data_IF_830613255060
#
_entry.id   IF_830613255060
#
_cell.length_a   1.000
_cell.length_b   1.000
_cell.length_c   1.000
_cell.angle_alpha   90.00
_cell.angle_beta   90.00
_cell.angle_gamma   90.00
#
_symmetry.space_group_name_H-M   'P 1'
#
loop_
_entity.id
_entity.type
_entity.pdbx_description
1 polymer ?
#
# COMPACT_ATOMS: atom_id res chain seq x y z
N UNK A 1 -3.01 -23.31 41.80
CA UNK A 1 -2.68 -23.17 40.76
C UNK A 1 -3.48 -22.68 40.27
N UNK A 2 -3.93 -21.70 39.69
CA UNK A 2 -4.95 -21.11 38.66
C UNK A 2 -4.05 -21.62 37.17
N UNK A 3 -4.47 -22.26 36.75
CA UNK A 3 -3.81 -22.82 35.19
C UNK A 3 -4.30 -21.20 34.28
N UNK A 4 -3.34 -20.29 33.83
CA UNK A 4 -3.47 -19.30 33.14
C UNK A 4 -4.13 -20.37 31.82
N UNK A 5 -4.94 -20.19 31.26
CA UNK A 5 -5.22 -21.15 29.92
C UNK A 5 -4.92 -19.79 29.20
N UNK A 6 -3.51 -19.85 27.95
CA UNK A 6 -3.23 -19.06 27.03
C UNK A 6 -4.05 -19.59 25.94
N UNK A 7 -5.44 -18.07 26.00
CA UNK A 7 -5.70 -17.85 24.46
C UNK A 7 -4.82 -17.78 23.72
N UNK A 8 -4.60 -18.44 22.90
CA UNK A 8 -3.88 -18.17 21.70
C UNK A 8 -4.06 -17.03 20.45
N UNK A 9 -4.20 -16.29 20.40
CA UNK A 9 -4.68 -15.09 19.97
C UNK A 9 -5.15 -15.79 18.04
N UNK A 10 -6.26 -15.54 17.75
CA UNK A 10 -6.19 -15.67 16.11
C UNK A 10 -5.59 -15.50 15.24
N UNK A 11 -4.34 -15.96 14.53
CA UNK A 11 -4.06 -15.28 13.33
C UNK A 11 -4.92 -15.49 12.15
N UNK A 12 -4.69 -14.21 11.41
CA UNK A 12 -4.92 -14.58 10.24
C UNK A 12 -4.04 -14.65 9.36
N UNK A 13 -4.69 -15.08 7.92
CA UNK A 13 -3.46 -15.72 6.72
C UNK A 13 -3.12 -14.87 6.22
N UNK A 14 -1.93 -14.34 6.09
CA UNK A 14 -1.98 -13.32 4.95
C UNK A 14 -0.85 -14.11 3.98
N UNK A 15 -0.80 -13.69 2.71
CA UNK A 15 0.08 -14.06 1.14
C UNK A 15 0.01 -12.94 0.99
N UNK A 16 2.05 -12.95 1.31
CA UNK A 16 2.69 -12.10 0.14
C UNK A 16 3.34 -12.31 -0.76
N UNK A 17 2.84 -11.70 -2.37
CA UNK A 17 3.21 -11.92 -2.94
C UNK A 17 4.45 -10.77 -4.04
N UNK A 18 5.32 -11.50 -3.66
CA UNK A 18 6.92 -10.59 -4.40
C UNK A 18 7.33 -11.05 -5.23
N UNK A 19 8.47 -10.71 -6.15
CA UNK A 19 9.18 -11.55 -6.75
C UNK A 19 9.68 -10.38 -7.57
N UNK A 20 9.25 -10.49 -8.79
CA UNK A 20 9.68 -9.31 -10.40
C UNK A 20 9.21 -8.27 -9.93
N UNK A 21 10.31 -7.38 -10.08
CA UNK A 21 10.07 -5.82 -9.91
C UNK A 21 10.89 -5.30 -11.56
N UNK A 22 10.85 -3.67 -11.60
CA UNK A 22 11.43 -3.30 -12.79
C UNK A 22 12.82 -3.08 -12.07
N UNK A 23 13.92 -2.67 -12.64
CA UNK A 23 15.49 -2.18 -12.15
C UNK A 23 15.54 -1.09 -11.59
N UNK A 24 14.69 -0.49 -10.48
CA UNK A 24 14.22 0.88 -9.90
C UNK A 24 13.99 0.30 -8.92
N UNK A 25 13.08 -0.70 -8.60
CA UNK A 25 13.01 -1.35 -7.09
C UNK A 25 13.57 -2.46 -6.55
N UNK A 26 13.52 -2.69 -5.23
CA UNK A 26 14.21 -3.73 -4.34
C UNK A 26 12.83 -4.83 -4.00
N UNK A 27 12.47 -5.60 -4.45
CA UNK A 27 11.46 -6.47 -3.78
C UNK A 27 11.55 -7.37 -2.72
N UNK A 28 13.02 -7.94 -2.76
CA UNK A 28 14.30 -8.04 -1.50
C UNK A 28 14.26 -7.88 -0.17
N UNK A 29 14.29 -6.45 -0.58
CA UNK A 29 14.55 -5.10 0.94
C UNK A 29 13.17 -5.06 0.98
N UNK A 30 12.09 -4.75 0.30
CA UNK A 30 10.58 -3.99 0.81
C UNK A 30 10.19 -5.46 1.58
N UNK A 31 10.34 -6.64 0.48
CA UNK A 31 9.62 -7.83 1.47
C UNK A 31 10.41 -8.37 2.67
N UNK A 32 11.92 -8.50 3.22
CA UNK A 32 12.09 -8.40 4.45
C UNK A 32 11.34 -7.71 5.69
N UNK A 33 11.32 -6.30 4.93
CA UNK A 33 10.63 -5.25 5.71
C UNK A 33 9.12 -5.44 6.49
N UNK A 34 8.54 -5.51 5.49
CA UNK A 34 6.83 -5.52 5.03
C UNK A 34 6.79 -7.14 6.06
N UNK A 35 7.40 -8.22 5.82
CA UNK A 35 7.01 -9.37 6.26
C UNK A 35 7.61 -9.28 7.62
N UNK A 36 8.51 -8.93 8.47
CA UNK A 36 8.81 -8.78 9.83
C UNK A 36 8.33 -7.73 10.37
N UNK A 37 7.10 -6.62 9.85
CA UNK A 37 6.58 -5.67 10.24
C UNK A 37 5.18 -6.55 10.69
N UNK A 38 4.72 -7.74 10.10
CA UNK A 38 3.34 -8.22 9.95
C UNK A 38 3.70 -8.88 11.08
N UNK A 39 4.53 -9.79 10.54
CA UNK A 39 5.42 -11.09 11.89
C UNK A 39 5.25 -10.35 13.32
N UNK A 40 5.82 -9.69 13.16
CA UNK A 40 5.97 -8.52 15.00
C UNK A 40 4.92 -8.54 15.85
N UNK A 41 3.53 -8.01 14.88
CA UNK A 41 1.68 -8.06 15.09
C UNK A 41 1.56 -9.05 16.03
N UNK A 42 2.13 -9.99 15.63
CA UNK A 42 1.37 -11.33 16.18
C UNK A 42 0.15 -11.76 15.86
N UNK A 43 -0.52 -11.13 14.97
CA UNK A 43 -2.05 -11.02 14.37
C UNK A 43 -1.33 -12.05 12.94
N UNK A 44 -0.52 -12.62 12.39
CA UNK A 44 -0.61 -12.64 11.19
C UNK A 44 0.28 -14.22 10.80
N UNK A 45 0.08 -15.05 10.36
CA UNK A 45 0.54 -15.97 9.63
C UNK A 45 0.75 -15.71 8.00
N UNK A 46 2.49 -15.34 7.76
CA UNK A 46 2.44 -14.78 6.71
C UNK A 46 3.30 -15.79 5.90
N UNK A 47 2.60 -16.51 4.56
CA UNK A 47 3.32 -17.03 3.75
C UNK A 47 3.67 -16.05 2.65
N UNK A 48 4.94 -16.30 2.02
CA UNK A 48 5.94 -15.85 1.17
C UNK A 48 5.36 -16.32 -0.01
N UNK A 49 5.34 -15.52 -1.40
CA UNK A 49 5.12 -16.19 -2.75
C UNK A 49 6.06 -15.27 -3.64
N UNK A 50 7.43 -15.86 -4.19
CA UNK A 50 8.21 -15.26 -5.04
C UNK A 50 7.88 -15.78 -6.56
N UNK A 51 7.33 -14.98 -7.30
CA UNK A 51 7.13 -14.90 -8.41
C UNK A 51 7.88 -14.79 -9.41
N UNK A 52 8.12 -15.09 -10.94
CA UNK A 52 8.83 -14.95 -11.81
C UNK A 52 8.27 -14.13 -12.88
N UNK A 53 8.70 -13.31 -13.49
CA UNK A 53 8.13 -12.25 -14.54
C UNK A 53 6.60 -12.90 -15.51
N UNK A 54 7.14 -14.48 -15.44
CA UNK A 54 5.91 -14.87 -16.44
C UNK A 54 5.43 -15.83 -14.90
N UNK A 55 4.51 -15.98 -14.96
CA UNK A 55 3.63 -16.86 -14.29
C UNK A 55 2.93 -18.33 -15.22
N UNK A 56 3.52 -19.18 -15.06
CA UNK A 56 3.13 -20.56 -15.61
C UNK A 56 2.99 -21.43 -14.96
N UNK A 57 2.92 -22.33 -14.00
CA UNK A 57 3.20 -23.34 -13.44
C UNK A 57 2.74 -23.01 -11.75
N UNK A 58 2.57 -21.65 -11.11
CA UNK A 58 2.53 -21.57 -10.00
C UNK A 58 1.45 -22.16 -9.86
N UNK A 59 0.79 -22.85 -8.43
CA UNK A 59 -0.15 -22.86 -7.38
C UNK A 59 -1.26 -22.11 -6.34
N UNK A 60 -1.78 -21.49 -6.60
CA UNK A 60 -2.58 -20.64 -5.58
C UNK A 60 -3.75 -20.57 -5.20
N UNK A 61 -4.33 -21.16 -4.07
CA UNK A 61 -5.46 -20.84 -3.70
C UNK A 61 -5.85 -19.91 -2.61
N UNK A 62 -6.23 -18.49 -3.44
CA UNK A 62 -6.09 -17.33 -2.77
C UNK A 62 -7.54 -17.81 -1.73
N UNK A 63 -8.21 -18.48 -1.86
CA UNK A 63 -9.53 -18.33 -0.85
C UNK A 63 -8.85 -18.99 0.48
N UNK A 64 -7.75 -18.90 0.24
CA UNK A 64 -6.95 -19.99 1.91
C UNK A 64 -6.45 -18.86 3.09
N UNK A 65 -6.28 -17.33 2.40
CA UNK A 65 -5.72 -16.34 2.85
C UNK A 65 -7.22 -15.37 3.34
N UNK A 66 -6.88 -14.36 4.01
CA UNK A 66 -7.61 -13.43 4.97
C UNK A 66 -7.27 -12.61 3.85
N UNK A 67 -6.03 -12.13 3.52
CA UNK A 67 -5.04 -10.76 3.41
C UNK A 67 -4.04 -10.81 2.51
N UNK A 68 -4.12 -10.71 0.87
CA UNK A 68 -2.87 -10.71 -0.25
C UNK A 68 -2.39 -9.28 0.12
N UNK A 69 -1.02 -9.47 0.11
CA UNK A 69 0.03 -8.13 0.24
C UNK A 69 0.40 -8.25 -1.50
N UNK A 70 0.55 -7.52 -1.98
CA UNK A 70 1.40 -7.38 -3.71
C UNK A 70 1.90 -6.42 -3.85
N UNK A 71 3.17 -6.54 -3.99
CA UNK A 71 4.47 -5.81 -4.24
C UNK A 71 5.33 -6.69 -5.56
N UNK A 72 4.53 -6.25 -6.50
CA UNK A 72 5.33 -7.06 -7.69
C UNK A 72 5.23 -5.70 -8.71
N UNK A 73 5.96 -6.15 -9.81
CA UNK A 73 5.81 -5.11 -11.37
C UNK A 73 5.82 -5.56 -12.26
N UNK A 74 5.72 -5.23 -13.59
CA UNK A 74 6.08 -6.12 -14.81
C UNK A 74 5.84 -7.64 -15.04
N UNK A 75 4.91 -7.78 -14.12
CA UNK A 75 4.70 -9.10 -13.87
C UNK A 75 3.06 -9.54 -14.56
N UNK A 76 3.23 -10.73 -15.48
CA UNK A 76 2.13 -11.22 -16.14
C UNK A 76 1.69 -12.56 -15.28
N UNK A 77 0.31 -12.36 -15.24
CA UNK A 77 -0.40 -13.66 -14.81
C UNK A 77 -1.35 -14.35 -15.28
N UNK A 78 -1.68 -15.24 -15.51
CA UNK A 78 -2.51 -16.18 -16.70
C UNK A 78 -3.71 -16.04 -15.95
N UNK A 79 -4.94 -16.00 -17.18
CA UNK A 79 -6.21 -15.82 -17.08
C UNK A 79 -7.16 -16.22 -15.89
N UNK A 80 -6.78 -17.37 -15.95
CA UNK A 80 -7.52 -18.31 -14.64
C UNK A 80 -6.68 -17.24 -13.31
N UNK A 81 -5.84 -17.32 -13.30
CA UNK A 81 -5.13 -16.60 -11.66
C UNK A 81 -5.91 -15.45 -11.26
N UNK A 82 -6.01 -14.22 -12.72
CA UNK A 82 -6.92 -13.08 -12.69
C UNK A 82 -8.54 -13.58 -11.66
N UNK A 83 -9.02 -14.10 -12.79
CA UNK A 83 -9.96 -14.61 -12.21
C UNK A 83 -10.77 -15.53 -11.25
N UNK A 84 -9.33 -15.93 -10.48
CA UNK A 84 -9.72 -16.70 -9.11
C UNK A 84 -9.12 -15.35 -7.93
N UNK A 85 -8.42 -14.81 -8.08
CA UNK A 85 -8.12 -12.95 -7.80
C UNK A 85 -9.24 -11.98 -7.53
N UNK A 86 -9.81 -12.41 -8.88
CA UNK A 86 -11.08 -11.27 -8.66
C UNK A 86 -12.31 -12.02 -8.28
N UNK A 87 -12.58 -13.08 -8.16
CA UNK A 87 -13.63 -14.03 -7.21
C UNK A 87 -12.97 -13.74 -5.93
N UNK A 88 -11.79 -13.60 -5.45
CA UNK A 88 -11.63 -13.88 -3.90
C UNK A 88 -11.67 -12.52 -3.67
N UNK A 89 -11.48 -11.29 -3.98
CA UNK A 89 -11.62 -9.77 -3.45
C UNK A 89 -13.25 -9.70 -3.48
N UNK A 90 -13.85 -10.45 -4.73
CA UNK A 90 -15.13 -10.32 -4.34
C UNK A 90 -16.01 -10.70 -3.47
N UNK A 91 -16.01 -11.44 -3.17
CA UNK A 91 -16.09 -12.83 -2.02
C UNK A 91 -15.95 -11.74 -0.68
N UNK A 92 -15.04 -10.68 -0.55
CA UNK A 92 -14.33 -10.13 0.95
C UNK A 92 -12.99 -10.49 1.39
N UNK A 93 -12.07 -11.28 0.20
CA UNK A 93 -10.77 -10.70 0.27
C UNK A 93 -10.54 -9.58 0.57
N UNK A 94 -9.14 -9.44 1.37
CA UNK A 94 -8.25 -8.24 1.59
C UNK A 94 -7.55 -7.79 0.63
N UNK A 95 -6.86 -7.29 0.00
CA UNK A 95 -5.86 -6.77 -0.59
C UNK A 95 -5.06 -5.05 -0.46
N UNK A 96 -3.70 -5.00 0.30
CA UNK A 96 -2.36 -4.46 0.37
C UNK A 96 -2.19 -4.20 -1.06
N UNK A 97 -2.06 -2.85 -1.70
CA UNK A 97 -0.97 -2.28 -2.31
C UNK A 97 -0.32 -1.48 -2.19
N UNK A 98 1.18 -1.34 -2.38
CA UNK A 98 2.19 -1.02 -1.93
C UNK A 98 2.93 -0.29 -3.08
N UNK A 99 3.61 0.66 -3.24
CA UNK A 99 3.97 1.46 -3.71
C UNK A 99 4.32 1.27 -5.18
N UNK A 100 5.01 0.52 -5.96
CA UNK A 100 5.31 -0.06 -7.60
C UNK A 100 4.28 -1.23 -7.73
N UNK A 101 3.56 -1.39 -6.74
CA UNK A 101 2.47 -2.79 -7.28
C UNK A 101 1.56 -1.77 -7.80
N UNK A 102 1.38 -0.41 -7.82
CA UNK A 102 -0.28 0.37 -8.35
C UNK A 102 -0.02 -0.09 -10.10
N UNK A 103 1.33 -0.37 -10.14
CA UNK A 103 1.91 -0.08 -11.43
C UNK A 103 1.67 -1.54 -12.89
N UNK A 104 1.51 -2.37 -11.79
CA UNK A 104 1.32 -3.76 -12.25
C UNK A 104 0.14 -3.81 -13.12
N UNK A 105 0.16 -4.77 -13.87
CA UNK A 105 -1.27 -5.03 -15.09
C UNK A 105 -1.91 -4.01 -15.69
N UNK A 106 -1.87 -2.94 -15.94
CA UNK A 106 -2.32 -1.74 -16.74
C UNK A 106 -3.67 -2.15 -17.75
N UNK A 107 -3.37 -3.22 -18.55
CA UNK A 107 -4.35 -3.79 -18.99
C UNK A 107 -5.73 -4.80 -18.30
N UNK A 108 -5.22 -5.14 -16.78
CA UNK A 108 -6.62 -5.68 -16.64
C UNK A 108 -7.18 -4.67 -15.72
N UNK A 109 -8.53 -4.92 -16.39
CA UNK A 109 -9.72 -3.65 -15.78
C UNK A 109 -10.16 -3.85 -14.82
N UNK A 110 -10.03 -5.16 -14.10
CA UNK A 110 -10.82 -5.19 -12.95
C UNK A 110 -9.86 -5.31 -11.93
N UNK A 111 -8.68 -5.13 -12.19
CA UNK A 111 -7.16 -4.75 -11.39
C UNK A 111 -7.50 -3.12 -11.26
N UNK A 112 -7.63 -2.75 -12.21
CA UNK A 112 -7.35 -1.02 -12.22
C UNK A 112 -8.50 -0.52 -10.95
N UNK A 113 -9.96 -1.24 -11.00
CA UNK A 113 -10.72 -1.08 -10.51
C UNK A 113 -10.50 -1.13 -8.81
N UNK A 114 -10.12 -2.29 -9.06
CA UNK A 114 -9.44 -2.76 -6.90
C UNK A 114 -8.60 -2.13 -6.45
N UNK A 115 -7.36 -1.27 -7.76
CA UNK A 115 -6.35 -0.23 -6.64
C UNK A 115 -7.21 0.92 -6.76
N UNK A 116 -8.26 1.39 -7.70
CA UNK A 116 -8.62 2.63 -7.36
C UNK A 116 -7.96 3.82 -8.22
N UNK A 117 -6.26 4.14 -8.16
CA UNK A 117 -5.67 4.81 -8.93
C UNK A 117 -4.51 3.84 -9.54
N UNK A 118 -4.12 4.25 -10.24
CA UNK A 118 -1.99 3.77 -10.83
C UNK A 118 -1.71 4.58 -11.88
N UNK A 119 -0.47 4.49 -11.91
CA UNK A 119 0.89 4.67 -12.76
C UNK A 119 1.20 3.85 -13.64
N UNK A 120 1.64 4.48 -14.48
CA UNK A 120 2.63 4.05 -15.61
C UNK A 120 2.37 3.15 -16.65
N UNK A 121 2.69 2.11 -16.89
CA UNK A 121 2.56 0.99 -17.76
C UNK A 121 1.38 1.48 -18.95
N UNK A 122 1.60 2.52 -19.72
CA UNK A 122 0.64 3.23 -20.61
C UNK A 122 -0.81 3.74 -20.28
N UNK A 123 -0.76 3.74 -19.34
CA UNK A 123 -2.20 4.27 -18.22
C UNK A 123 -2.17 5.85 -19.21
N UNK A 124 -3.50 6.57 -19.07
CA UNK A 124 -3.89 7.68 -19.90
C UNK A 124 -5.21 8.16 -19.19
N UNK A 125 -5.80 9.25 -20.10
CA UNK A 125 -7.19 9.39 -19.85
C UNK A 125 -7.88 8.61 -20.06
N UNK A 126 -7.84 7.51 -21.33
CA UNK A 126 -9.05 6.54 -20.91
C UNK A 126 -8.60 5.39 -20.07
N UNK A 127 -7.85 5.72 -18.83
CA UNK A 127 -7.96 5.14 -17.43
C UNK A 127 -8.74 5.54 -16.61
N UNK A 128 -8.90 6.40 -16.79
CA UNK A 128 -9.47 7.51 -15.77
C UNK A 128 -9.00 8.55 -15.67
N UNK A 129 -9.36 9.32 -14.33
CA UNK A 129 -9.74 10.67 -13.79
C UNK A 129 -8.10 11.36 -13.32
N UNK A 130 -7.47 11.78 -13.17
CA UNK A 130 -6.12 12.62 -11.85
C UNK A 130 -7.21 12.60 -10.88
N UNK A 131 -6.96 12.35 -9.71
CA UNK A 131 -7.04 12.49 -8.08
C UNK A 131 -5.93 13.16 -7.53
N UNK A 132 -6.85 14.46 -6.82
CA UNK A 132 -5.56 15.48 -6.03
C UNK A 132 -6.45 15.92 -5.35
N UNK A 133 -6.04 16.96 -4.26
CA UNK A 133 -6.73 17.49 -2.90
C UNK A 133 -6.32 19.09 -3.27
N UNK A 134 -7.30 20.29 -3.43
CA UNK A 134 -7.28 21.57 -3.33
C UNK A 134 -8.09 22.07 -2.66
N UNK A 135 -8.26 23.67 -2.25
CA UNK A 135 -8.75 24.11 -1.62
C UNK A 135 -9.63 23.24 -1.04
N UNK A 136 -9.61 22.41 0.01
CA UNK A 136 -10.41 21.56 1.03
C UNK A 136 -11.06 20.52 0.45
N UNK A 137 -11.29 20.70 -1.32
CA UNK A 137 -11.83 19.51 -1.83
C UNK A 137 -11.03 18.28 -2.27
N UNK A 138 -11.55 16.74 -2.82
CA UNK A 138 -10.84 16.43 -3.79
C UNK A 138 -11.30 17.23 -5.54
N UNK A 139 -10.45 17.22 -5.90
CA UNK A 139 -10.53 17.49 -7.59
C UNK A 139 -9.83 16.25 -8.79
N UNK A 140 -11.50 15.89 -9.41
CA UNK A 140 -11.44 14.90 -10.25
C UNK A 140 -11.13 15.45 -11.51
N UNK A 141 -9.97 15.24 -12.21
CA UNK A 141 -9.91 16.05 -13.47
C UNK A 141 -10.24 15.11 -14.18
N UNK A 142 -11.28 14.39 -14.97
CA UNK A 142 -11.38 13.83 -16.53
C UNK A 142 -11.10 14.27 -17.48
N UNK A 143 -10.46 15.78 -17.57
CA UNK A 143 -10.60 16.19 -19.31
C UNK A 143 -9.19 16.53 -18.99
N UNK A 144 -8.40 16.82 -18.45
CA UNK A 144 -6.43 17.01 -18.51
C UNK A 144 -6.31 15.41 -19.29
N UNK A 145 -5.41 15.82 -20.69
CA UNK A 145 -4.95 13.90 -21.66
C UNK A 145 -3.65 14.24 -20.54
N UNK A 146 -3.13 12.86 -20.75
CA UNK A 146 -1.38 12.65 -20.68
C UNK A 146 -1.12 11.22 -19.77
N UNK A 147 -0.36 11.13 -19.91
CA UNK A 147 -0.38 9.37 -18.97
C UNK A 147 -0.24 9.76 -17.62
N UNK A 148 -0.37 8.86 -16.86
CA UNK A 148 0.05 8.78 -15.48
C UNK A 148 0.96 8.10 -14.92
N UNK A 149 1.35 8.44 -13.78
CA UNK A 149 2.28 8.42 -12.96
C UNK A 149 3.41 9.24 -13.22
N UNK A 150 3.87 10.45 -12.19
CA UNK A 150 4.31 10.84 -11.90
C UNK A 150 5.45 10.99 -10.36
N UNK A 151 6.96 11.31 -10.80
CA UNK A 151 7.66 11.78 -9.04
C UNK A 151 8.27 12.34 -9.29
N UNK A 152 8.53 13.42 -8.11
CA UNK A 152 10.02 14.32 -8.43
C UNK A 152 11.15 13.57 -7.34
N UNK A 153 12.16 14.43 -7.02
CA UNK A 153 12.75 13.85 -6.46
C UNK A 153 12.45 13.24 -5.29
N UNK A 154 13.31 12.22 -4.84
CA UNK A 154 13.43 11.82 -3.25
C UNK A 154 13.42 12.72 -1.92
N UNK A 155 12.52 13.39 -1.63
CA UNK A 155 12.78 13.81 -0.40
C UNK A 155 11.83 14.02 0.10
N UNK A 156 11.98 14.16 1.54
CA UNK A 156 10.82 14.17 2.82
C UNK A 156 9.98 15.37 2.13
N UNK A 157 9.16 15.03 2.54
CA UNK A 157 7.17 15.40 2.71
C UNK A 157 6.33 15.40 3.37
N UNK A 158 5.33 15.83 4.06
CA UNK A 158 4.32 16.22 5.02
C UNK A 158 3.18 15.12 4.84
N UNK A 159 2.93 14.46 5.88
CA UNK A 159 1.76 13.30 5.47
C UNK A 159 0.61 14.29 6.06
N UNK A 160 -0.80 14.59 5.08
CA UNK A 160 -1.51 15.46 5.77
C UNK A 160 -2.70 14.35 5.71
N UNK A 161 -3.54 14.22 6.91
CA UNK A 161 -4.71 13.08 6.93
C UNK A 161 -6.06 14.13 6.69
N UNK A 162 -6.68 13.37 5.78
CA UNK A 162 -8.01 13.58 5.39
C UNK A 162 -9.82 13.24 6.02
N UNK A 163 -8.81 11.94 6.48
CA UNK A 163 -10.25 11.16 7.44
C UNK A 163 -9.51 10.73 8.53
N UNK A 164 -9.23 11.43 9.54
CA UNK A 164 -8.72 11.33 11.14
C UNK A 164 -9.40 10.20 11.85
N UNK A 165 -10.85 10.10 11.54
CA UNK A 165 -11.36 9.30 11.83
C UNK A 165 -11.52 7.41 11.16
N UNK A 166 -11.13 7.39 10.33
CA UNK A 166 -10.94 6.55 9.64
C UNK A 166 -10.27 5.13 10.56
N UNK A 167 -10.17 3.83 10.62
CA UNK A 167 -9.87 3.15 11.77
C UNK A 167 -8.24 2.59 11.44
N UNK A 168 -7.93 2.96 10.34
CA UNK A 168 -6.37 2.67 9.96
C UNK A 168 -5.71 4.23 10.48
N UNK A 169 -6.25 5.20 10.27
CA UNK A 169 -5.37 6.47 10.56
C UNK A 169 -5.85 6.98 12.33
N UNK A 170 -7.18 6.39 12.81
CA UNK A 170 -7.52 6.90 14.30
C UNK A 170 -6.62 6.85 14.97
N UNK A 171 -6.50 8.10 15.72
CA UNK A 171 -5.32 8.31 16.62
C UNK A 171 -4.11 8.92 15.86
N UNK A 172 -3.45 8.72 14.90
CA UNK A 172 -2.40 9.29 14.38
C UNK A 172 -2.42 11.21 14.99
N UNK A 173 -1.57 11.58 14.21
CA UNK A 173 -1.75 13.14 14.11
C UNK A 173 -2.13 13.38 12.92
N UNK A 174 -2.82 14.62 13.00
CA UNK A 174 -3.08 14.92 11.76
C UNK A 174 -2.11 15.61 10.13
N UNK A 175 -0.97 15.32 10.70
CA UNK A 175 0.50 15.42 10.04
C UNK A 175 1.84 14.65 10.58
N UNK A 176 2.86 14.21 10.14
CA UNK A 176 3.77 13.60 10.11
C UNK A 176 4.99 13.92 9.00
N UNK A 177 6.31 14.05 9.34
CA UNK A 177 7.04 14.17 8.55
C UNK A 177 7.58 12.53 7.76
N UNK A 178 7.23 12.14 6.38
CA UNK A 178 7.82 11.03 5.63
C UNK A 178 9.06 10.98 5.35
N UNK A 179 9.94 10.68 5.07
CA UNK A 179 11.63 11.03 4.72
C UNK A 179 11.73 10.24 3.23
N UNK A 180 13.17 11.06 2.55
CA UNK A 180 13.29 10.58 1.58
C UNK A 180 12.53 9.34 1.01
N UNK A 181 11.69 9.69 0.50
CA UNK A 181 10.74 8.58 -0.70
C UNK A 181 9.90 8.93 -2.01
N UNK A 182 9.50 8.62 -2.53
CA UNK A 182 9.35 8.60 -4.28
C UNK A 182 7.71 8.96 -4.15
N UNK A 183 7.20 9.92 -3.93
CA UNK A 183 5.81 10.41 -3.75
C UNK A 183 5.28 10.47 -5.19
N UNK A 184 4.53 9.51 -5.75
CA UNK A 184 3.66 8.85 -6.67
C UNK A 184 2.73 9.98 -6.88
N UNK A 185 2.34 10.79 -7.84
CA UNK A 185 1.61 11.48 -8.09
C UNK A 185 0.94 11.50 -10.00
N UNK A 186 -0.03 12.45 -9.75
CA UNK A 186 -0.52 11.96 -11.27
C UNK A 186 -1.13 10.58 -11.57
N UNK A 187 -1.60 9.73 -10.45
CA UNK A 187 -1.80 8.81 -10.46
C UNK A 187 -3.61 9.04 -11.27
N UNK A 188 -3.64 8.10 -12.00
CA UNK A 188 -5.11 7.64 -12.64
C UNK A 188 -5.94 6.56 -12.33
N UNK A 189 -7.25 6.40 -12.56
CA UNK A 189 -8.00 5.24 -12.41
C UNK A 189 -9.27 5.34 -12.39
N UNK A 190 -10.18 4.53 -12.03
CA UNK A 190 -11.97 5.04 -12.11
C UNK A 190 -12.13 5.49 -10.65
N UNK A 191 -11.12 5.32 -9.81
CA UNK A 191 -11.42 5.51 -8.52
C UNK A 191 -12.77 5.20 -7.83
N UNK A 192 -13.54 4.10 -8.51
CA UNK A 192 -14.89 3.55 -7.54
C UNK A 192 -14.45 3.08 -6.70
N UNK A 193 -15.34 3.75 -5.60
CA UNK A 193 -15.27 3.61 -4.42
C UNK A 193 -14.43 3.51 -3.35
N UNK A 194 -13.60 4.77 -3.89
CA UNK A 194 -12.57 5.11 -3.11
C UNK A 194 -12.60 5.77 -1.98
N UNK A 195 -11.95 5.86 -1.02
CA UNK A 195 -11.95 6.46 0.43
C UNK A 195 -10.87 7.24 0.58
N UNK A 196 -10.06 8.55 0.34
CA UNK A 196 -8.44 8.82 0.54
C UNK A 196 -8.40 9.02 1.98
N UNK A 197 -7.33 8.34 2.75
CA UNK A 197 -7.18 8.81 4.28
C UNK A 197 -6.00 10.10 4.39
N UNK A 198 -5.42 9.96 3.60
CA UNK A 198 -4.20 11.14 3.52
C UNK A 198 -4.09 11.37 1.95
N UNK A 199 -2.96 12.91 1.82
CA UNK A 199 -2.31 13.06 0.85
C UNK A 199 -1.24 13.48 1.44
N UNK A 200 -0.04 14.00 0.39
CA UNK A 200 1.05 14.88 0.58
C UNK A 200 1.22 15.89 -0.45
N UNK A 201 1.78 17.27 -0.36
CA UNK A 201 2.48 18.38 -1.24
C UNK A 201 3.56 17.37 -2.39
N UNK A 202 3.37 17.13 -3.93
CA UNK A 202 4.19 16.58 -5.00
C UNK A 202 5.37 17.98 -4.67
N UNK A 203 6.20 18.43 -4.40
CA UNK A 203 6.58 19.42 -5.04
C UNK A 203 6.87 19.86 -6.03
N UNK A 204 7.06 20.80 -7.00
CA UNK A 204 7.06 20.88 -8.38
C UNK A 204 8.25 21.35 -8.41
N UNK A 205 9.10 21.87 -7.64
CA UNK A 205 10.72 22.36 -7.64
C UNK A 205 11.34 21.54 -7.44
N UNK A 206 10.90 20.04 -6.79
CA UNK A 206 11.91 18.92 -7.09
C UNK A 206 11.40 18.05 -8.22
N UNK A 207 10.44 18.69 -9.11
CA UNK A 207 9.91 17.61 -10.07
C UNK A 207 8.97 17.10 -9.37
N UNK A 208 7.97 17.26 -8.82
CA UNK A 208 6.75 16.45 -8.44
C UNK A 208 6.16 17.11 -9.86
N UNK A 209 4.55 17.12 -8.96
CA UNK A 209 3.36 17.53 -10.00
C UNK A 209 3.00 18.67 -9.50
N UNK A 210 2.98 19.31 -8.82
CA UNK A 210 2.74 21.01 -7.53
C UNK A 210 1.63 20.30 -7.06
N UNK A 211 0.81 19.29 -7.09
CA UNK A 211 -0.17 19.21 -6.22
C UNK A 211 -0.94 18.50 -4.59
N UNK A 212 -1.12 18.04 -4.15
CA UNK A 212 -1.85 17.43 -3.12
C UNK A 212 -2.49 16.25 -3.36
N UNK A 213 -1.03 15.35 -3.19
CA UNK A 213 -1.55 13.84 -4.13
C UNK A 213 -2.06 12.52 -3.34
N UNK A 214 -3.21 11.66 -3.51
CA UNK A 214 -3.49 10.81 -2.52
C UNK A 214 -2.07 10.30 -2.21
N UNK A 215 -2.13 9.63 -1.26
CA UNK A 215 -0.93 8.77 -0.80
C UNK A 215 -1.42 7.29 0.17
N UNK A 216 -2.54 7.50 0.77
CA UNK A 216 -2.75 6.87 1.72
C UNK A 216 -4.29 6.62 0.96
N UNK A 217 -5.16 5.36 0.44
CA UNK A 217 -6.83 5.54 0.15
C UNK A 217 -7.38 3.65 0.85
N UNK A 218 -8.46 3.51 0.77
CA UNK A 218 -9.02 2.34 0.20
C UNK A 218 -9.89 2.28 -0.19
N UNK A 219 -10.21 1.39 -0.93
CA UNK A 219 -10.80 0.84 -2.02
C UNK A 219 -12.02 -0.18 -1.69
N UNK A 220 -13.15 0.05 -1.60
CA UNK A 220 -14.08 -1.13 -1.80
C UNK A 220 -14.61 -1.67 -3.26
N UNK A 221 -14.64 -3.40 -3.74
CA UNK A 221 -14.59 -3.91 -4.48
C UNK A 221 -15.64 -5.23 -4.51
N UNK A 222 -17.01 -5.27 -4.97
CA UNK A 222 -17.74 -6.29 -3.68
C UNK A 222 -17.77 -6.07 -2.65
N UNK A 223 -17.70 -7.00 -2.22
CA UNK A 223 -16.94 -7.43 -0.22
C UNK A 223 -15.83 -6.91 -0.23
N UNK A 224 -14.78 -7.00 -1.14
CA UNK A 224 -13.63 -6.83 -0.51
C UNK A 224 -13.19 -5.70 -0.49
N UNK A 225 -12.08 -5.90 0.49
CA UNK A 225 -11.16 -4.39 1.27
C UNK A 225 -9.90 -4.18 0.22
N UNK A 226 -9.69 -2.88 -0.15
CA UNK A 226 -8.54 -2.89 -0.32
C UNK A 226 -7.73 -1.75 0.31
N UNK A 227 -6.78 -1.46 0.80
CA UNK A 227 -5.60 -0.71 1.18
C UNK A 227 -4.39 -0.68 0.26
N UNK A 228 -4.41 0.53 0.04
CA UNK A 228 -3.43 0.87 -1.17
C UNK A 228 -2.80 2.56 -0.31
N UNK A 229 -1.47 2.06 -0.26
CA UNK A 229 0.01 2.91 0.30
C UNK A 229 0.38 2.89 -0.96
N UNK A 230 0.39 4.54 -1.61
CA UNK A 230 1.51 5.06 -2.46
C UNK A 230 3.22 4.57 -2.07
N UNK A 231 3.25 5.14 -0.92
CA UNK A 231 4.62 5.15 0.00
C UNK A 231 5.01 3.95 0.34
N UNK A 232 6.73 3.62 0.28
CA UNK A 232 7.32 2.46 0.16
C UNK A 232 8.53 2.44 -0.47
N UNK A 233 9.33 3.50 -1.40
CA UNK A 233 10.09 3.03 -2.33
C UNK A 233 11.75 2.35 -1.54
N UNK A 234 11.81 1.75 -2.79
CA UNK A 234 13.36 0.59 -1.88
C UNK A 234 14.08 0.51 -3.64
N UNK A 235 15.14 0.71 -3.03
CA UNK A 235 16.27 0.66 -4.32
C UNK A 235 17.49 -0.52 -3.07
N UNK A 236 18.36 -0.88 -4.10
CA UNK A 236 19.28 -1.44 -3.39
C UNK A 236 20.18 -0.61 -2.75
N UNK A 237 20.02 -0.29 -1.17
CA UNK A 237 20.59 0.66 -0.45
C UNK A 237 20.33 1.84 -0.40
N UNK A 238 18.86 1.88 -0.40
CA UNK A 238 17.82 2.69 -0.04
C UNK A 238 16.47 2.23 0.40
N UNK A 239 16.54 2.07 1.69
CA UNK A 239 15.40 1.58 2.05
C UNK A 239 14.51 2.34 3.26
N UNK A 240 14.96 4.12 3.45
CA UNK A 240 14.68 5.11 4.12
C UNK A 240 13.28 5.23 4.45
N UNK A 241 12.34 4.72 3.12
CA UNK A 241 10.98 5.00 3.43
C UNK A 241 10.16 4.21 4.44
N UNK A 242 11.19 3.25 3.95
CA UNK A 242 10.32 1.65 5.41
C UNK A 242 11.02 1.97 6.88
N UNK A 243 11.39 2.77 6.59
CA UNK A 243 12.26 3.19 8.60
C UNK A 243 11.12 3.99 9.32
N UNK A 244 10.47 4.34 8.01
CA UNK A 244 9.66 5.64 8.80
C UNK A 244 8.52 5.13 9.63
N UNK A 245 8.47 5.41 10.97
CA UNK A 245 7.13 4.62 12.16
C UNK A 245 5.59 5.26 11.44
N UNK A 246 5.60 6.06 10.65
CA UNK A 246 4.57 6.68 10.18
C UNK A 246 4.04 5.69 9.03
N UNK A 247 4.82 5.04 8.14
CA UNK A 247 4.89 4.23 7.20
C UNK A 247 4.52 2.73 8.05
N UNK A 248 5.50 2.12 8.38
CA UNK A 248 5.24 1.24 9.52
C UNK A 248 3.97 0.87 10.26
N UNK A 249 3.49 1.84 11.11
CA UNK A 249 2.36 1.64 11.44
C UNK A 249 0.96 2.08 10.71
N UNK A 250 0.67 2.59 9.59
CA UNK A 250 0.16 2.54 8.50
C UNK A 250 -0.61 1.47 7.85
N UNK A 251 1.32 0.60 6.97
CA UNK A 251 1.42 -0.54 6.56
C UNK A 251 0.68 -1.57 7.64
N UNK A 252 0.81 -1.93 9.03
CA UNK A 252 0.43 -2.71 9.80
C UNK A 252 -1.37 -2.76 9.71
N UNK A 253 -1.55 -1.20 10.21
CA UNK A 253 -3.18 -1.29 10.21
C UNK A 253 -3.81 -1.43 9.15
N UNK A 254 -3.03 -0.94 7.70
CA UNK A 254 -4.09 -1.12 6.68
C UNK A 254 -4.22 -2.30 5.97
N UNK A 255 -3.25 -3.53 6.77
CA UNK A 255 -2.92 -4.91 6.29
C UNK A 255 -4.10 -5.04 7.48
N UNK A 256 -4.67 -4.86 8.50
CA UNK A 256 -5.21 -5.73 9.59
C UNK A 256 -6.86 -5.53 9.34
N UNK A 257 -6.89 -4.13 8.93
CA UNK A 257 -8.22 -3.21 8.07
C UNK A 257 -8.90 -4.24 7.04
N UNK A 258 -7.79 -4.68 5.98
CA UNK A 258 -7.68 -5.08 4.81
C UNK A 258 -8.69 -6.45 5.28
N UNK A 259 -7.77 -7.17 5.83
CA UNK A 259 -8.22 -8.99 6.60
C UNK A 259 -9.55 -8.80 6.82
N UNK A 260 -9.71 -7.67 8.22
CA UNK A 260 -10.68 -8.08 8.88
C UNK A 260 -12.09 -7.35 8.90
N UNK A 261 -11.61 -5.82 8.44
CA UNK A 261 -12.68 -5.02 8.21
C UNK A 261 -12.51 -4.08 9.34
N UNK A 262 -11.41 -4.29 10.61
CA UNK A 262 -10.96 -3.69 11.99
C UNK A 262 -10.02 -3.36 12.11
N UNK A 263 -9.52 -2.89 13.15
CA UNK A 263 -8.12 -2.31 13.91
C UNK A 263 -7.98 -2.30 15.10
N UNK A 264 -7.26 -3.56 15.21
CA UNK A 264 -7.14 -3.63 16.85
C UNK A 264 -5.69 -3.16 17.31
N UNK A 265 -4.72 -3.03 16.38
CA UNK A 265 -3.12 -2.40 16.93
C UNK A 265 -3.57 -1.25 17.36
N UNK A 266 -2.66 -1.10 18.39
CA UNK A 266 -2.49 -0.11 19.11
C UNK A 266 -1.62 0.82 18.14
N UNK A 267 -1.51 1.95 18.33
CA UNK A 267 -0.22 3.09 17.86
C UNK A 267 0.28 2.54 18.78
N UNK A 268 1.87 2.78 18.27
CA UNK A 268 2.99 2.69 19.84
C UNK A 268 2.93 4.36 20.31
N UNK A 269 3.95 3.81 21.40
CA UNK A 269 4.36 5.21 22.23
C UNK A 269 4.92 5.53 21.51
N UNK A 270 4.88 6.74 20.25
CA UNK A 270 5.98 7.13 19.28
C UNK A 270 5.71 8.68 19.06
N UNK A 271 6.36 9.76 19.03
CA UNK A 271 6.13 11.12 18.58
C UNK A 271 6.19 11.23 17.34
N UNK A 272 5.02 10.99 16.62
CA UNK A 272 4.76 11.59 14.80
C UNK A 272 4.42 13.25 14.65
N UNK A 273 5.47 13.68 14.48
CA UNK A 273 5.68 15.04 13.71
C UNK A 273 5.87 15.46 12.46
N UNK A 274 4.99 16.46 12.26
CA UNK A 274 5.70 17.76 11.04
C UNK A 274 7.23 18.14 10.95
N UNK A 275 7.83 18.11 12.33
CA UNK A 275 9.26 19.05 12.23
C UNK A 275 10.19 18.01 12.28
N UNK A 276 10.16 16.49 12.52
CA UNK A 276 11.24 15.42 12.38
C UNK A 276 10.32 14.36 12.31
N UNK A 277 11.26 12.88 11.40
CA UNK A 277 10.77 12.09 11.35
C UNK A 277 10.86 10.70 12.66
N UNK A 278 9.87 10.17 12.51
CA UNK A 278 10.32 9.24 13.74
C UNK A 278 10.79 7.71 13.19
N UNK A 279 12.34 7.29 13.10
CA UNK A 279 12.64 6.11 12.35
C UNK A 279 12.96 4.89 13.41
N UNK A 280 12.54 4.03 12.92
CA UNK A 280 12.93 2.60 13.18
C UNK A 280 13.62 1.82 11.84
N UNK A 281 14.71 0.91 11.98
CA UNK A 281 15.14 0.46 11.24
C UNK A 281 14.76 -1.13 11.73
N UNK A 282 15.01 -2.15 10.01
CA UNK A 282 14.78 -3.83 10.37
C UNK A 282 15.79 -4.35 11.43
N UNK A 283 16.49 -3.89 11.45
CA UNK A 283 17.31 -4.77 13.09
C UNK A 283 16.13 -4.37 14.41
N UNK A 284 15.98 -3.25 14.51
CA UNK A 284 14.87 -2.91 15.44
C UNK A 284 13.65 -3.78 15.59
N UNK A 285 13.20 -4.39 14.28
CA UNK A 285 11.96 -5.02 14.22
C UNK A 285 12.35 -6.30 14.71
N UNK A 286 13.44 -6.56 14.62
CA UNK A 286 13.56 -7.63 14.44
C UNK A 286 14.07 -8.36 15.96
N UNK A 287 14.51 -7.40 16.51
CA UNK A 287 14.75 -7.43 18.28
C UNK A 287 13.36 -7.99 19.28
N UNK A 288 12.19 -7.91 18.43
CA UNK A 288 10.89 -8.02 19.66
C UNK A 288 10.60 -9.17 19.45
N UNK A 289 10.93 -10.09 18.18
CA UNK A 289 10.37 -11.77 17.90
C UNK A 289 11.51 -12.54 18.94
#
# INVERSE_FOLDING_TARGET
>A
MVAMSSFSQKQWNALYITGHTDKYHSWEVLSQYQVALLEETGLFQVDVMVLPKTVVDEKVDFMNYDVVVLNVNEVSWPIHWKKQFEKYIRKGGGLVIIHEADNAFPEWKEFNKMIGLGGWGNRNEKDGAFYYWENGNYVVDSKTPGSAGKHGKRVPFIIHLRQPEHLIVKGLPTQWLHINDELYGDLRGPAENMEVLATAYSDAGTGGTGKEEPVLFTVHYGKGRIFHCVLGHTKKGFDEALKNIGYQIVFQRGTEWAATGSVTLKIPDVVLSANSPSLRGLEDINKKK
#
